data_IF_744517925693
#
_entry.id   IF_744517925693
#
_cell.length_a   1.000
_cell.length_b   1.000
_cell.length_c   1.000
_cell.angle_alpha   90.00
_cell.angle_beta   90.00
_cell.angle_gamma   90.00
#
_symmetry.space_group_name_H-M   'P 1'
#
loop_
_entity.id
_entity.type
_entity.pdbx_description
1 polymer ?
#
# COMPACT_ATOMS: atom_id res chain seq x y z
N UNK A 1 -11.93 -0.62 -10.42
CA UNK A 1 -10.49 -0.06 -10.17
C UNK A 1 -9.66 -0.80 -9.23
N UNK A 2 -8.57 -1.12 -10.23
CA UNK A 2 -6.86 -1.14 -9.64
C UNK A 2 -6.60 -0.61 -8.71
N UNK A 3 -5.70 -1.23 -7.86
CA UNK A 3 -4.93 -1.08 -6.74
C UNK A 3 -4.26 -0.09 -6.49
N UNK A 4 -3.19 0.78 -7.84
CA UNK A 4 -2.68 1.74 -7.63
C UNK A 4 -3.30 2.55 -8.49
N UNK A 5 -4.69 2.34 -8.70
CA UNK A 5 -5.25 3.60 -9.57
C UNK A 5 -6.02 4.16 -8.29
N UNK A 6 -6.26 3.42 -7.34
CA UNK A 6 -7.03 3.88 -6.09
C UNK A 6 -5.90 4.87 -4.98
N UNK A 7 -4.86 4.60 -5.35
CA UNK A 7 -3.88 4.87 -4.66
C UNK A 7 -3.51 6.47 -5.29
N UNK A 8 -3.31 6.22 -6.80
CA UNK A 8 -3.26 7.86 -7.57
C UNK A 8 -4.19 8.74 -7.02
N UNK A 9 -5.63 8.05 -7.24
CA UNK A 9 -6.68 8.81 -7.33
C UNK A 9 -7.02 9.52 -5.83
N UNK A 10 -6.28 8.60 -4.53
CA UNK A 10 -6.98 9.27 -3.27
C UNK A 10 -5.57 9.91 -2.84
N UNK A 11 -4.19 10.26 -3.65
CA UNK A 11 -3.71 11.46 -3.39
C UNK A 11 -3.41 12.56 -4.40
N UNK A 12 -4.27 12.37 -5.32
CA UNK A 12 -4.86 13.21 -6.51
C UNK A 12 -5.82 14.24 -5.38
N UNK A 13 -6.92 13.43 -5.02
CA UNK A 13 -7.60 14.88 -4.31
C UNK A 13 -7.36 15.71 -3.28
N UNK A 14 -6.11 15.13 -2.84
CA UNK A 14 -5.26 16.31 -2.04
C UNK A 14 -4.33 17.85 -2.70
N UNK A 15 -4.38 16.89 -3.83
CA UNK A 15 -3.45 17.84 -4.79
C UNK A 15 -2.18 16.95 -4.79
N UNK A 16 -1.96 15.82 -4.67
CA UNK A 16 -0.68 15.61 -4.55
C UNK A 16 -0.64 14.44 -5.76
N UNK A 17 0.39 14.63 -6.85
CA UNK A 17 0.41 13.31 -7.77
C UNK A 17 1.26 12.39 -7.91
N UNK A 18 1.22 11.04 -7.62
CA UNK A 18 2.19 10.22 -7.80
C UNK A 18 2.14 9.62 -9.23
N UNK A 19 3.20 8.30 -9.35
CA UNK A 19 3.07 7.69 -10.28
C UNK A 19 1.57 6.55 -10.48
N UNK A 20 1.36 6.27 -11.30
CA UNK A 20 0.34 5.21 -11.90
C UNK A 20 0.17 3.44 -11.53
N UNK A 21 1.31 2.87 -11.67
CA UNK A 21 1.71 1.82 -11.25
C UNK A 21 2.11 1.36 -9.87
N UNK A 22 2.02 0.50 -9.62
CA UNK A 22 2.42 -0.12 -8.25
C UNK A 22 4.06 0.04 -8.04
N UNK A 23 4.56 -0.70 -8.86
CA UNK A 23 6.15 -0.57 -9.08
C UNK A 23 6.49 0.67 -9.06
N UNK A 24 6.01 1.56 -9.53
CA UNK A 24 6.53 2.78 -9.79
C UNK A 24 6.15 3.76 -8.18
N UNK A 25 5.18 3.49 -7.56
CA UNK A 25 4.67 3.64 -6.80
C UNK A 25 5.79 3.36 -5.30
N UNK A 26 6.32 2.42 -5.65
CA UNK A 26 7.13 1.30 -4.69
C UNK A 26 8.94 2.77 -4.38
N UNK A 27 9.33 2.62 -6.06
CA UNK A 27 10.16 3.56 -6.15
C UNK A 27 10.53 5.07 -6.06
N UNK A 28 9.17 5.31 -5.92
CA UNK A 28 8.84 6.93 -6.22
C UNK A 28 8.69 7.26 -4.64
N UNK A 29 8.33 6.48 -3.22
CA UNK A 29 8.63 6.34 -1.93
C UNK A 29 9.14 6.65 -1.56
N UNK A 30 9.51 7.53 -0.70
CA UNK A 30 10.88 6.84 0.68
C UNK A 30 10.68 5.47 1.65
N UNK A 31 11.66 4.97 1.56
CA UNK A 31 11.08 3.74 2.12
C UNK A 31 11.11 3.51 3.27
N UNK A 32 10.02 3.22 4.00
CA UNK A 32 9.88 2.79 5.98
C UNK A 32 9.93 0.94 5.62
N UNK A 33 10.49 0.77 6.81
CA UNK A 33 11.25 0.10 7.26
C UNK A 33 9.59 -0.69 7.88
N UNK A 34 9.30 -2.07 7.32
CA UNK A 34 8.12 -2.80 7.97
C UNK A 34 8.54 -4.33 7.43
N UNK A 35 7.62 -5.31 8.77
CA UNK A 35 7.78 -6.30 8.56
C UNK A 35 5.97 -6.75 9.21
N UNK A 36 5.86 -8.03 8.93
CA UNK A 36 4.59 -8.60 10.16
C UNK A 36 4.96 -8.67 11.46
N UNK A 37 5.87 -8.83 12.04
CA UNK A 37 6.26 -8.67 13.09
C UNK A 37 6.68 -7.23 13.67
N UNK A 38 6.95 -6.58 12.86
CA UNK A 38 7.50 -5.00 13.04
C UNK A 38 6.56 -3.76 12.64
N UNK A 39 5.62 -3.36 12.86
CA UNK A 39 4.67 -2.37 12.51
C UNK A 39 5.07 -1.16 12.82
N UNK A 40 5.58 -0.90 13.78
CA UNK A 40 6.04 1.17 14.76
C UNK A 40 6.48 2.01 13.42
N UNK A 41 6.73 2.00 12.61
CA UNK A 41 7.59 2.92 12.00
C UNK A 41 6.36 3.29 10.89
N UNK A 42 5.22 2.41 10.33
CA UNK A 42 4.15 2.63 9.53
C UNK A 42 3.40 3.79 9.97
N UNK A 43 3.05 5.02 9.54
CA UNK A 43 2.08 6.14 9.51
C UNK A 43 0.95 5.97 9.13
N UNK A 44 -0.14 6.59 9.55
CA UNK A 44 -1.59 6.94 8.51
C UNK A 44 -1.25 7.38 7.73
N UNK A 45 -1.44 7.17 5.79
CA UNK A 45 -1.37 7.90 4.47
C UNK A 45 0.02 6.91 4.18
N UNK A 46 1.00 6.39 4.98
CA UNK A 46 1.88 5.38 4.18
C UNK A 46 1.46 4.35 3.11
N UNK A 47 1.66 4.44 2.13
CA UNK A 47 2.12 3.04 1.31
C UNK A 47 2.11 1.72 1.46
N UNK A 48 1.72 0.54 1.72
CA UNK A 48 2.20 -0.53 2.00
C UNK A 48 2.40 -1.50 0.58
N UNK A 49 3.55 -2.31 0.39
CA UNK A 49 3.63 -2.85 -1.10
C UNK A 49 3.72 -4.49 -0.83
N UNK A 50 3.37 -4.88 -1.85
CA UNK A 50 3.17 -6.49 -1.63
C UNK A 50 3.42 -7.05 -3.43
N UNK A 51 4.05 -8.09 -3.51
CA UNK A 51 4.36 -9.01 -4.80
C UNK A 51 5.27 -10.02 -4.55
N UNK A 52 5.94 -10.17 -5.12
CA UNK A 52 6.95 -11.50 -5.05
C UNK A 52 8.39 -10.62 -4.95
N UNK A 53 9.38 -11.51 -4.74
CA UNK A 53 10.21 -10.72 -4.40
C UNK A 53 11.17 -10.01 -5.90
N UNK A 54 10.71 -10.47 -6.95
CA UNK A 54 11.34 -9.39 -8.30
C UNK A 54 9.97 -8.63 -8.22
N UNK A 55 9.14 -8.16 -7.97
CA UNK A 55 8.23 -7.29 -8.68
C UNK A 55 6.71 -6.84 -7.66
N UNK A 56 6.64 -5.94 -7.25
CA UNK A 56 5.32 -5.16 -6.69
C UNK A 56 4.61 -5.44 -7.21
N UNK A 57 3.19 -5.89 -6.98
CA UNK A 57 2.03 -6.11 -7.89
C UNK A 57 1.13 -4.96 -7.25
N UNK A 58 0.88 -5.28 -6.12
CA UNK A 58 0.10 -4.63 -5.20
C UNK A 58 0.20 -3.62 -4.34
N UNK A 59 -0.77 -2.34 -3.79
CA UNK A 59 -0.04 -1.23 -3.14
C UNK A 59 -1.50 -1.13 -2.20
N UNK A 60 -1.60 -0.50 -1.30
CA UNK A 60 -2.38 -0.49 -0.39
C UNK A 60 -2.04 1.14 0.82
N UNK A 61 -3.32 2.02 1.11
CA UNK A 61 -3.25 2.81 2.00
C UNK A 61 -3.09 1.96 3.53
N UNK A 62 -1.97 2.70 4.17
CA UNK A 62 -2.07 2.30 5.54
C UNK A 62 -3.01 3.19 6.83
N UNK A 63 -4.27 2.67 7.25
CA UNK A 63 -5.00 3.90 7.57
C UNK A 63 -4.30 3.87 9.34
N UNK A 64 -3.47 3.19 9.98
CA UNK A 64 -2.91 2.96 11.29
C UNK A 64 -3.21 1.69 11.82
N UNK A 65 -2.56 1.37 12.85
CA UNK A 65 -2.20 0.02 13.93
C UNK A 65 -2.24 -1.17 12.33
N UNK A 66 -1.38 -1.27 11.23
CA UNK A 66 -1.29 -2.10 10.60
C UNK A 66 -2.39 -2.67 9.70
N UNK A 67 -3.38 -1.37 9.79
CA UNK A 67 -4.71 -1.64 8.96
C UNK A 67 -4.47 -1.19 7.38
N UNK A 68 -5.09 -1.37 6.59
CA UNK A 68 -5.00 -0.59 5.52
C UNK A 68 -6.29 -1.16 4.47
N UNK A 69 -6.49 -0.06 3.44
CA UNK A 69 -7.54 0.05 2.35
C UNK A 69 -6.73 -0.26 1.20
N UNK A 70 -7.22 -0.73 0.75
CA UNK A 70 -6.87 -1.59 -0.90
C UNK A 70 -8.13 -1.83 -2.05
N UNK A 71 -7.84 -2.13 -3.06
CA UNK A 71 -8.43 -2.62 -4.51
C UNK A 71 -8.30 -3.87 -4.36
N UNK A 72 -8.83 -5.23 -4.28
CA UNK A 72 -8.11 -6.64 -4.71
C UNK A 72 -9.24 -6.78 -5.71
N UNK A 73 -8.70 -8.08 -6.19
CA UNK A 73 -9.05 -8.87 -7.05
C UNK A 73 -10.04 -9.78 -6.61
N UNK A 74 -11.12 -10.70 -7.70
CA UNK A 74 -12.30 -11.83 -7.09
C UNK A 74 -11.46 -12.76 -6.64
N UNK A 75 -10.44 -13.15 -7.18
CA UNK A 75 -9.75 -14.34 -7.00
C UNK A 75 -8.88 -14.62 -5.83
N UNK A 76 -9.02 -12.88 -4.84
CA UNK A 76 -8.44 -13.45 -3.16
C UNK A 76 -9.19 -13.22 -2.69
N UNK A 77 -10.90 -13.48 -2.99
CA UNK A 77 -11.89 -13.39 -2.06
C UNK A 77 -12.46 -12.47 -1.86
N UNK A 78 -11.66 -11.51 -2.30
CA UNK A 78 -12.86 -10.13 -2.04
C UNK A 78 -13.13 -8.85 -3.29
N UNK A 79 -14.07 -8.56 -3.84
CA UNK A 79 -13.97 -8.25 -5.00
C UNK A 79 -14.41 -6.43 -4.89
N UNK A 80 -13.43 -5.49 -5.20
CA UNK A 80 -13.43 -4.16 -5.20
C UNK A 80 -11.97 -3.99 -4.10
N UNK A 81 -12.82 -2.61 -3.07
CA UNK A 81 -12.30 -1.92 -2.16
C UNK A 81 -12.93 -2.89 -0.70
N UNK A 82 -11.61 -2.78 -0.15
CA UNK A 82 -12.20 -3.34 1.57
C UNK A 82 -10.69 -3.05 2.40
N UNK A 83 -11.06 -3.22 3.68
CA UNK A 83 -9.63 -3.15 4.74
C UNK A 83 -9.18 -4.50 5.31
N UNK A 84 -7.84 -4.75 5.09
CA UNK A 84 -7.38 -5.70 5.81
C UNK A 84 -6.67 -5.21 6.71
N UNK A 85 -6.10 -6.31 7.28
CA UNK A 85 -4.65 -5.97 8.44
C UNK A 85 -3.19 -6.92 8.28
N UNK A 86 -2.24 -6.71 8.54
CA UNK A 86 -0.93 -6.81 8.76
C UNK A 86 -0.97 -7.86 9.83
N UNK A 87 -1.89 -7.39 10.83
CA UNK A 87 -1.51 -8.70 11.80
C UNK A 87 -1.88 -9.96 11.77
N UNK A 88 -1.36 -10.66 12.67
CA UNK A 88 -1.05 -11.90 12.30
C UNK A 88 -2.58 -12.87 12.87
N UNK A 89 -3.24 -11.76 13.65
CA UNK A 89 -4.63 -12.44 14.29
C UNK A 89 -5.81 -11.89 13.16
N UNK A 90 -5.22 -11.39 12.24
CA UNK A 90 -6.68 -11.29 10.95
C UNK A 90 -6.24 -12.68 10.25
N UNK A 91 -7.53 -13.45 10.34
CA UNK A 91 -7.33 -14.46 9.92
C UNK A 91 -8.03 -14.38 8.43
N UNK A 92 -8.58 -13.86 7.94
CA UNK A 92 -9.29 -13.41 6.68
C UNK A 92 -8.23 -14.22 5.65
N UNK A 93 -8.80 -14.37 4.14
CA UNK A 93 -8.28 -15.13 3.35
C UNK A 93 -7.78 -14.04 2.12
N UNK A 94 -7.99 -12.92 2.44
CA UNK A 94 -7.23 -11.56 1.45
C UNK A 94 -6.10 -10.94 2.62
N UNK A 95 -6.43 -11.13 3.56
CA UNK A 95 -5.63 -10.49 4.58
C UNK A 95 -4.45 -11.44 4.91
N UNK A 96 -4.44 -12.82 5.22
CA UNK A 96 -3.58 -13.95 4.73
C UNK A 96 -2.52 -13.72 3.76
N UNK A 97 -3.59 -13.64 2.77
CA UNK A 97 -3.00 -13.74 1.19
C UNK A 97 -1.74 -12.55 0.91
N UNK A 98 -2.29 -11.20 1.40
CA UNK A 98 -1.29 -10.40 0.75
C UNK A 98 -0.23 -10.31 2.17
N UNK A 99 -0.28 -10.54 3.41
CA UNK A 99 0.54 -10.49 4.27
C UNK A 99 1.77 -11.55 4.41
N UNK A 100 1.66 -12.66 3.07
CA UNK A 100 2.26 -13.29 2.76
C UNK A 100 3.12 -13.09 1.69
N UNK A 101 3.02 -11.64 0.93
CA UNK A 101 3.52 -11.34 -0.05
C UNK A 101 3.86 -9.95 0.19
N UNK A 102 4.33 -9.27 1.62
CA UNK A 102 4.56 -8.29 1.73
C UNK A 102 6.07 -8.18 1.28
N UNK A 103 6.06 -6.75 1.07
CA UNK A 103 7.70 -6.28 0.54
C UNK A 103 8.57 -5.08 1.15
N UNK A 104 7.24 -3.99 1.68
CA UNK A 104 7.52 -2.70 2.32
C UNK A 104 6.27 -1.81 2.16
N UNK A 105 7.28 -0.95 2.59
CA UNK A 105 6.38 0.35 2.77
C UNK A 105 6.91 1.06 2.39
N UNK A 106 6.60 2.29 2.35
CA UNK A 106 6.60 4.15 1.34
C UNK A 106 6.03 5.16 1.90
N UNK A 107 6.59 6.43 2.01
CA UNK A 107 5.98 7.54 2.34
C UNK A 107 6.65 8.31 1.36
N UNK A 108 4.75 8.97 1.15
CA UNK A 108 5.06 9.63 0.11
C UNK A 108 5.28 11.48 0.51
N UNK A 109 6.41 11.87 0.15
CA UNK A 109 7.17 12.98 0.31
C UNK A 109 7.32 14.42 -0.38
N UNK A 110 6.92 13.85 -1.61
CA UNK A 110 6.84 14.84 -2.87
C UNK A 110 5.85 14.44 -3.77
N UNK A 111 5.38 15.50 -4.48
CA UNK A 111 4.92 15.36 -5.94
C UNK A 111 5.92 14.69 -6.80
N UNK A 112 5.00 13.84 -8.12
CA UNK A 112 5.59 13.47 -9.31
C UNK A 112 6.35 14.22 -9.90
N UNK A 113 6.18 15.40 -9.76
CA UNK A 113 6.90 16.66 -10.35
C UNK A 113 8.11 16.77 -10.03
N UNK A 114 8.50 16.52 -8.51
CA UNK A 114 9.26 17.05 -7.74
C UNK A 114 9.49 17.48 -6.48
N UNK A 115 8.02 18.13 -6.67
CA UNK A 115 8.05 19.62 -5.43
C UNK A 115 7.68 18.66 -4.01
N UNK A 116 8.15 19.18 -3.26
CA UNK A 116 9.01 18.40 -1.86
C UNK A 116 7.39 19.01 -1.26
N UNK A 117 6.88 17.28 -0.32
CA UNK A 117 5.66 18.16 0.92
C UNK A 117 6.42 18.51 1.98
N UNK A 118 5.44 19.60 2.63
CA UNK A 118 6.10 19.62 3.71
C UNK A 118 5.21 19.22 5.03
#
# INVERSE_FOLDING_TARGET
MDCSGLMQLAFASQGIWIPRDAYQQERFCQPVAVSVGALDLLRPGDLIFFGSPRRCTHVALHLGSGRYRHSSGQQHGRNGIGVDSLHLADRHPVASHYRSELRGAGRVIRCHDGTTLS
#
